data_IF_753888264951
#
_entry.id   IF_753888264951
#
_cell.length_a   1.000
_cell.length_b   1.000
_cell.length_c   1.000
_cell.angle_alpha   90.00
_cell.angle_beta   90.00
_cell.angle_gamma   90.00
#
_symmetry.space_group_name_H-M   'P 1'
#
loop_
_entity.id
_entity.type
_entity.pdbx_description
1 polymer ?
#
# COMPACT_ATOMS: atom_id res chain seq x y z
N UNK A 1 1.89 10.57 38.06
CA UNK A 1 1.08 9.91 37.70
C UNK A 1 -0.02 10.81 36.77
N UNK A 2 0.51 11.07 34.81
CA UNK A 2 -0.42 11.77 34.63
C UNK A 2 -1.63 10.51 34.19
N UNK A 3 -3.12 10.85 34.14
CA UNK A 3 -3.67 9.53 33.47
C UNK A 3 -3.51 10.26 31.85
N UNK A 4 -2.66 9.09 31.21
CA UNK A 4 -2.63 9.58 29.62
C UNK A 4 -4.41 9.70 29.24
N UNK A 5 -4.51 11.32 28.30
CA UNK A 5 -5.52 11.50 28.22
C UNK A 5 -5.95 10.50 26.76
N UNK A 6 -7.53 10.37 26.51
CA UNK A 6 -8.02 9.61 25.89
C UNK A 6 -7.60 10.26 24.52
N UNK A 7 -7.39 9.13 23.43
CA UNK A 7 -7.08 10.13 22.36
C UNK A 7 -8.67 10.49 21.39
N UNK A 8 -8.47 12.11 21.68
CA UNK A 8 -9.76 12.07 20.47
C UNK A 8 -9.31 12.20 18.84
N UNK A 9 -10.76 11.33 18.15
CA UNK A 9 -10.29 11.28 17.12
C UNK A 9 -10.87 11.89 15.91
N UNK A 10 -10.44 12.97 15.41
CA UNK A 10 -11.43 14.09 14.46
C UNK A 10 -10.88 13.40 12.65
N UNK A 11 -12.02 13.47 12.14
CA UNK A 11 -11.84 13.87 10.80
C UNK A 11 -11.21 14.79 10.44
N UNK A 12 -10.10 15.01 8.99
CA UNK A 12 -9.34 16.17 8.76
C UNK A 12 -9.16 16.16 7.10
N UNK A 13 -9.36 14.88 6.59
CA UNK A 13 -9.24 14.86 4.30
C UNK A 13 -10.22 13.69 4.49
N UNK A 14 -10.49 13.73 2.91
CA UNK A 14 -10.93 12.65 1.91
C UNK A 14 -10.33 13.10 0.78
N UNK A 15 -9.92 11.68 0.40
CA UNK A 15 -9.53 12.02 -1.68
C UNK A 15 -10.48 10.83 -2.16
N UNK A 16 -10.26 11.35 -3.86
CA UNK A 16 -11.12 10.57 -4.54
C UNK A 16 -12.97 11.17 -4.54
N UNK A 17 -13.70 12.23 -4.08
CA UNK A 17 -14.77 12.97 -4.08
C UNK A 17 -15.19 12.55 -5.72
N UNK A 18 -16.50 11.10 -5.21
CA UNK A 18 -17.21 10.99 -6.18
C UNK A 18 -18.40 12.05 -6.51
N UNK A 19 -18.78 12.37 -7.53
CA UNK A 19 -20.34 12.67 -7.88
C UNK A 19 -21.54 11.55 -7.34
N UNK A 20 -22.27 12.28 -6.46
CA UNK A 20 -23.53 11.44 -6.08
C UNK A 20 -24.24 10.60 -7.45
N UNK A 21 -23.97 9.34 -6.98
CA UNK A 21 -24.81 8.32 -7.93
C UNK A 21 -23.80 7.76 -9.23
N UNK A 22 -22.45 8.03 -8.90
CA UNK A 22 -20.97 7.39 -9.88
C UNK A 22 -21.20 6.26 -8.74
N UNK A 23 -20.90 5.24 -9.67
CA UNK A 23 -20.04 3.90 -8.87
C UNK A 23 -18.84 4.06 -8.95
N UNK A 24 -18.14 3.38 -7.95
CA UNK A 24 -16.10 3.71 -8.11
C UNK A 24 -16.02 2.33 -9.07
N UNK A 25 -15.14 2.64 -10.19
CA UNK A 25 -14.82 1.78 -10.81
C UNK A 25 -13.80 0.86 -10.07
N UNK A 26 -13.56 -0.58 -10.22
CA UNK A 26 -13.29 -1.34 -10.00
C UNK A 26 -11.40 -1.05 -9.68
N UNK A 27 -11.08 -0.79 -10.56
CA UNK A 27 -9.70 -0.07 -10.75
C UNK A 27 -9.08 0.61 -9.57
N UNK A 28 -10.21 1.59 -9.30
CA UNK A 28 -10.05 2.60 -8.65
C UNK A 28 -10.18 2.49 -7.16
N UNK A 29 -10.28 1.18 -6.60
CA UNK A 29 -10.08 0.44 -5.13
C UNK A 29 -8.88 0.47 -4.79
N UNK A 30 -8.66 1.31 -3.98
CA UNK A 30 -7.65 0.94 -3.02
C UNK A 30 -7.23 -0.17 -2.79
N UNK A 31 -6.19 -0.78 -2.37
CA UNK A 31 -5.84 -2.02 -2.34
C UNK A 31 -4.58 -2.58 -1.41
N UNK A 32 -3.47 -0.88 -1.62
CA UNK A 32 -2.42 -0.80 -0.47
C UNK A 32 -2.10 0.18 0.13
N UNK A 33 -1.85 0.75 1.06
CA UNK A 33 -1.21 2.22 1.57
C UNK A 33 -0.09 1.68 2.89
N UNK A 34 0.99 3.04 2.73
CA UNK A 34 1.91 2.81 3.00
C UNK A 34 2.63 4.11 3.65
N UNK A 35 2.83 4.55 4.78
CA UNK A 35 3.67 5.67 5.11
C UNK A 35 5.23 5.87 5.23
N UNK A 36 5.13 6.92 4.80
CA UNK A 36 7.22 6.57 4.85
C UNK A 36 7.50 6.56 6.35
N UNK A 37 8.62 6.20 7.13
CA UNK A 37 9.03 6.05 8.03
C UNK A 37 9.03 7.30 9.16
N UNK A 38 9.01 8.60 8.43
CA UNK A 38 8.93 9.83 9.11
C UNK A 38 7.50 10.73 8.72
N UNK A 39 6.64 10.21 8.19
CA UNK A 39 4.95 10.59 7.75
C UNK A 39 5.51 11.68 7.19
N UNK A 40 6.59 12.22 5.97
CA UNK A 40 6.37 12.97 5.37
C UNK A 40 5.48 12.71 3.70
N UNK A 41 6.07 11.72 3.93
CA UNK A 41 5.35 11.23 2.43
C UNK A 41 4.12 10.13 2.99
N UNK A 42 3.41 9.68 2.09
CA UNK A 42 2.14 8.39 1.93
C UNK A 42 1.92 8.14 0.15
N UNK A 43 1.89 6.82 0.57
CA UNK A 43 1.72 6.03 -1.07
C UNK A 43 0.26 5.64 -1.04
N UNK A 44 -0.47 5.27 -1.86
CA UNK A 44 -1.57 4.76 -1.81
C UNK A 44 -1.35 4.32 -3.33
N UNK A 45 -1.54 2.25 -3.10
CA UNK A 45 -2.08 1.55 -4.60
C UNK A 45 -2.96 1.17 -4.79
N UNK A 46 -3.70 0.94 -5.79
CA UNK A 46 -5.13 0.65 -6.60
C UNK A 46 -4.99 -0.51 -7.21
N UNK A 47 -6.30 -1.18 -7.15
CA UNK A 47 -6.83 -2.55 -8.41
C UNK A 47 -6.24 -2.38 -9.98
N UNK A 48 -6.31 -0.98 -10.32
CA UNK A 48 -5.89 -0.84 -11.56
C UNK A 48 -4.21 -0.60 -11.55
N UNK A 49 -3.54 -0.67 -11.03
CA UNK A 49 -1.82 -1.24 -10.49
C UNK A 49 -1.54 0.41 -10.81
N UNK A 50 -1.94 1.36 -10.12
CA UNK A 50 -1.19 2.65 -10.19
C UNK A 50 -0.99 3.33 -8.78
N UNK A 51 0.02 3.72 -8.71
CA UNK A 51 0.87 4.61 -7.30
C UNK A 51 0.64 6.00 -6.88
N UNK A 52 -0.34 6.44 -6.22
CA UNK A 52 -0.44 7.84 -5.76
C UNK A 52 0.29 8.31 -4.91
N UNK A 53 1.04 8.88 -4.81
CA UNK A 53 1.82 9.57 -3.77
C UNK A 53 1.46 10.99 -3.68
N UNK A 54 1.54 11.21 -1.87
CA UNK A 54 1.02 12.46 -1.10
C UNK A 54 1.74 12.81 -0.21
N UNK A 55 2.29 14.42 -0.72
CA UNK A 55 3.02 14.99 0.86
C UNK A 55 2.62 15.55 1.65
N UNK A 56 2.92 16.03 2.40
CA UNK A 56 2.50 16.43 3.74
C UNK A 56 3.04 17.94 3.47
N UNK A 57 1.84 18.67 4.24
CA UNK A 57 2.18 20.32 3.54
C UNK A 57 2.58 20.76 4.81
N UNK A 58 2.74 20.42 6.38
CA UNK A 58 3.02 21.05 7.20
C UNK A 58 4.46 21.03 7.26
N UNK A 59 5.09 22.37 6.79
CA UNK A 59 6.39 23.00 6.77
C UNK A 59 7.67 22.23 7.39
N UNK A 60 8.56 22.10 6.49
CA UNK A 60 9.61 21.46 7.02
C UNK A 60 10.47 22.00 8.18
N UNK A 61 9.90 21.67 9.20
CA UNK A 61 10.70 21.83 10.23
C UNK A 61 11.44 20.93 10.82
N UNK A 62 12.78 21.83 11.04
CA UNK A 62 14.25 21.17 10.96
C UNK A 62 14.48 20.42 12.10
N UNK A 63 13.31 20.24 13.31
CA UNK A 63 13.41 19.81 14.99
C UNK A 63 13.10 17.99 14.81
N UNK A 64 13.87 17.33 14.98
CA UNK A 64 13.75 15.62 15.60
C UNK A 64 12.21 15.96 16.66
N UNK A 65 10.90 15.44 15.96
CA UNK A 65 9.90 15.44 17.13
C UNK A 65 10.43 14.74 18.20
N UNK A 66 11.11 14.00 18.77
CA UNK A 66 11.62 13.91 20.15
C UNK A 66 11.26 14.76 20.82
N UNK A 67 11.58 16.28 20.47
CA UNK A 67 11.48 17.40 21.47
C UNK A 67 10.37 18.16 21.43
N UNK A 68 9.59 17.90 20.58
CA UNK A 68 7.81 18.27 20.17
C UNK A 68 7.05 17.39 21.19
N UNK A 69 7.63 16.53 21.35
CA UNK A 69 6.70 14.81 21.96
C UNK A 69 7.08 15.29 23.53
N UNK A 70 7.94 16.18 23.83
CA UNK A 70 8.18 15.77 25.62
C UNK A 70 7.51 17.68 25.57
N UNK A 71 7.06 18.54 24.93
CA UNK A 71 6.74 19.98 25.44
C UNK A 71 5.36 20.00 25.16
N UNK A 72 4.34 20.31 25.99
CA UNK A 72 2.93 20.82 26.17
C UNK A 72 1.97 21.94 25.49
N UNK A 73 2.96 21.67 24.10
CA UNK A 73 2.34 22.48 22.86
C UNK A 73 1.28 21.47 22.21
N UNK A 74 0.08 22.55 22.32
CA UNK A 74 -1.22 21.98 21.44
C UNK A 74 -0.58 21.75 19.90
N UNK A 75 -0.33 20.54 18.96
CA UNK A 75 0.24 20.99 18.06
C UNK A 75 -1.49 21.47 17.28
N UNK A 76 -1.39 23.00 16.91
CA UNK A 76 -2.40 23.54 16.68
C UNK A 76 -2.75 23.37 15.38
N UNK A 77 -2.44 22.69 14.29
CA UNK A 77 -2.74 22.04 13.08
C UNK A 77 -2.59 20.65 12.64
N UNK A 78 -3.98 19.74 12.20
CA UNK A 78 -4.02 18.43 11.83
C UNK A 78 -2.93 18.55 10.71
N UNK A 79 -2.00 17.29 10.75
CA UNK A 79 -1.35 17.23 9.52
C UNK A 79 -2.27 17.09 7.95
N UNK A 80 -1.72 17.72 7.11
CA UNK A 80 -2.54 17.50 5.85
C UNK A 80 -1.53 16.96 4.83
N UNK A 81 -2.07 15.92 3.66
CA UNK A 81 -1.42 15.56 2.80
C UNK A 81 -1.68 16.18 1.28
N UNK A 82 -1.16 16.53 0.60
CA UNK A 82 -1.70 16.72 -0.92
C UNK A 82 -0.77 16.00 -1.58
N UNK A 83 -1.81 15.92 -2.76
CA UNK A 83 -1.56 15.37 -4.05
C UNK A 83 0.25 15.66 -4.37
N UNK A 84 1.05 14.57 -4.86
CA UNK A 84 2.44 14.80 -5.17
C UNK A 84 2.30 14.24 -7.11
N UNK A 85 1.93 13.44 -6.99
CA UNK A 85 2.32 12.60 -8.38
C UNK A 85 1.55 11.30 -8.33
N UNK A 86 1.27 10.83 -9.39
CA UNK A 86 1.07 9.58 -9.70
C UNK A 86 1.50 8.99 -10.52
N UNK A 87 1.54 7.68 -10.81
CA UNK A 87 2.23 6.86 -11.85
C UNK A 87 1.86 5.36 -11.80
N UNK A 88 1.70 4.69 -13.18
CA UNK A 88 1.12 3.51 -13.35
C UNK A 88 2.69 2.72 -13.51
N UNK A 89 2.52 1.28 -12.21
CA UNK A 89 3.39 0.65 -11.60
C UNK A 89 3.39 -0.66 -12.50
N UNK A 90 2.07 -1.30 -12.40
CA UNK A 90 1.84 -2.75 -13.28
C UNK A 90 0.65 -2.50 -14.21
N UNK A 91 0.88 -3.44 -15.39
CA UNK A 91 0.02 -2.99 -16.14
C UNK A 91 -0.73 -4.62 -16.27
N UNK A 92 -1.86 -5.30 -16.83
CA UNK A 92 -2.53 -6.20 -16.93
C UNK A 92 -1.25 -6.95 -18.35
N UNK A 93 -0.45 -8.41 -17.29
CA UNK A 93 0.53 -9.05 -18.66
C UNK A 93 -0.28 -10.37 -18.65
N UNK A 94 0.53 -11.16 -19.29
CA UNK A 94 0.10 -12.64 -19.92
C UNK A 94 1.48 -13.37 -19.81
N UNK A 95 1.18 -14.53 -19.32
CA UNK A 95 2.64 -15.54 -19.04
C UNK A 95 2.05 -16.59 -20.21
N UNK A 96 2.32 -16.75 -21.39
CA UNK A 96 2.19 -17.47 -22.28
C UNK A 96 2.30 -18.88 -22.10
N UNK A 97 3.49 -19.01 -21.28
CA UNK A 97 3.99 -20.16 -21.03
C UNK A 97 3.69 -21.33 -20.20
N UNK A 98 3.06 -20.17 -19.24
CA UNK A 98 1.60 -20.76 -17.85
C UNK A 98 0.37 -20.73 -18.09
N UNK A 99 0.18 -19.96 -19.47
CA UNK A 99 -0.72 -19.61 -19.92
C UNK A 99 -2.08 -19.13 -18.40
N UNK A 100 -0.86 -18.09 -17.81
CA UNK A 100 -1.69 -17.07 -16.72
C UNK A 100 -1.62 -15.67 -17.36
N UNK A 101 -2.96 -15.38 -16.75
CA UNK A 101 -3.15 -13.79 -16.70
C UNK A 101 -2.52 -13.25 -15.40
N UNK A 102 -1.62 -12.07 -15.08
CA UNK A 102 -1.26 -11.55 -14.31
C UNK A 102 -1.95 -10.36 -14.33
N UNK A 103 -2.10 -10.04 -13.08
CA UNK A 103 -3.24 -8.57 -12.89
C UNK A 103 -2.17 -7.56 -12.36
N UNK A 104 -2.87 -6.53 -12.86
CA UNK A 104 -2.38 -5.40 -12.64
C UNK A 104 -2.34 -4.82 -10.74
N UNK A 105 -3.06 -5.27 -10.04
CA UNK A 105 -3.16 -4.83 -9.05
C UNK A 105 -1.85 -4.93 -8.13
N UNK A 106 -1.62 -3.55 -7.52
CA UNK A 106 -0.78 -3.50 -6.36
C UNK A 106 -1.23 -4.44 -4.71
N UNK A 107 -0.76 -5.48 -4.73
CA UNK A 107 -0.84 -6.32 -3.38
C UNK A 107 -0.41 -5.42 -2.31
N UNK A 108 1.22 -4.87 -2.67
CA UNK A 108 1.63 -4.40 -1.02
C UNK A 108 2.85 -3.47 -1.78
N UNK A 109 2.86 -2.20 -0.78
CA UNK A 109 3.78 -1.09 -0.95
C UNK A 109 5.16 -1.03 0.27
N UNK A 110 6.09 -0.54 -0.14
CA UNK A 110 7.28 -0.53 0.94
C UNK A 110 7.66 1.01 0.62
N UNK A 111 8.19 1.94 1.66
CA UNK A 111 9.09 2.76 1.66
C UNK A 111 10.45 2.17 1.68
N UNK A 112 11.19 2.15 0.79
CA UNK A 112 13.13 2.03 1.34
C UNK A 112 13.56 2.75 1.83
N UNK A 113 14.80 2.61 2.04
CA UNK A 113 16.14 3.62 3.03
C UNK A 113 16.25 4.73 1.58
N UNK A 114 15.98 6.07 2.18
CA UNK A 114 16.10 7.15 1.29
C UNK A 114 18.25 8.12 1.38
N UNK A 115 18.74 7.12 0.99
CA UNK A 115 20.00 7.73 0.78
C UNK A 115 20.66 8.89 0.32
N UNK A 116 19.22 9.56 -0.22
CA UNK A 116 19.42 10.54 -1.16
C UNK A 116 18.05 11.12 -1.02
N UNK A 117 17.67 12.44 -1.58
CA UNK A 117 16.77 13.24 -2.18
C UNK A 117 15.77 12.33 -2.59
N UNK A 118 15.61 11.27 -2.90
CA UNK A 118 14.79 10.54 -3.64
C UNK A 118 14.07 9.39 -3.12
N UNK A 119 12.89 9.39 -3.35
CA UNK A 119 11.96 8.12 -2.46
C UNK A 119 12.35 6.91 -3.77
N UNK A 120 12.44 5.74 -2.62
CA UNK A 120 12.83 4.15 -3.29
C UNK A 120 11.43 3.82 -2.98
N UNK A 121 10.80 3.22 -3.60
CA UNK A 121 9.16 2.11 -3.18
C UNK A 121 9.16 1.09 -3.89
N UNK A 122 9.03 0.00 -3.09
CA UNK A 122 8.94 -1.46 -3.62
C UNK A 122 7.41 -1.40 -4.05
N UNK A 123 7.03 -2.03 -5.10
CA UNK A 123 5.37 -2.30 -5.45
C UNK A 123 5.59 -3.59 -5.90
N UNK A 124 4.20 -4.49 -5.45
CA UNK A 124 4.22 -5.93 -6.06
C UNK A 124 3.11 -6.08 -6.67
N UNK A 125 2.52 -6.99 -7.36
CA UNK A 125 1.83 -7.57 -8.05
C UNK A 125 1.65 -8.91 -7.53
N UNK A 126 0.95 -9.81 -8.40
CA UNK A 126 0.68 -11.31 -7.76
C UNK A 126 2.10 -12.09 -8.04
N UNK A 127 3.04 -11.40 -9.18
CA UNK A 127 4.04 -11.88 -10.02
C UNK A 127 5.62 -11.27 -9.79
N UNK A 128 5.57 -9.92 -9.59
CA UNK A 128 6.46 -9.15 -9.73
C UNK A 128 6.68 -8.00 -9.16
N UNK A 129 7.92 -7.55 -8.15
CA UNK A 129 8.35 -6.78 -7.65
C UNK A 129 8.79 -5.83 -8.79
N UNK A 130 8.62 -4.35 -8.40
CA UNK A 130 9.00 -2.95 -8.78
C UNK A 130 9.81 -2.42 -7.91
N UNK A 131 11.06 -2.08 -7.99
CA UNK A 131 11.30 -0.99 -7.48
C UNK A 131 11.43 0.11 -8.39
N UNK A 132 10.90 1.38 -7.97
CA UNK A 132 10.41 3.03 -8.38
C UNK A 132 11.75 3.71 -7.56
N UNK A 133 11.91 4.92 -8.59
CA UNK A 133 12.91 5.48 -7.84
C UNK A 133 11.69 6.88 -8.10
N UNK A 134 11.84 8.15 -7.20
CA UNK A 134 10.93 9.26 -7.50
C UNK A 134 11.66 10.15 -7.19
N UNK A 135 12.15 11.02 -7.97
CA UNK A 135 13.02 12.41 -8.01
C UNK A 135 12.21 13.73 -8.60
N UNK A 136 12.10 14.59 -7.33
CA UNK A 136 12.38 16.13 -8.36
C UNK A 136 13.01 16.07 -9.22
N UNK A 137 12.50 16.92 -10.44
CA UNK A 137 13.06 17.19 -11.93
C UNK A 137 12.62 18.49 -12.24
N UNK A 138 13.64 19.19 -12.29
CA UNK A 138 13.56 21.00 -12.69
C UNK A 138 14.30 20.55 -14.25
N UNK A 139 12.67 20.80 -14.74
CA UNK A 139 12.65 20.73 -16.17
C UNK A 139 13.00 21.90 -16.83
N UNK A 140 14.12 21.51 -17.61
CA UNK A 140 14.70 22.70 -18.44
C UNK A 140 14.14 22.45 -20.05
N UNK A 141 13.43 23.26 -20.35
CA UNK A 141 12.67 23.14 -21.56
C UNK A 141 13.83 23.90 -22.81
N UNK A 142 14.27 23.04 -23.37
CA UNK A 142 15.41 23.32 -24.27
C UNK A 142 14.14 23.96 -25.52
N UNK A 143 14.84 25.03 -25.99
CA UNK A 143 13.81 25.68 -27.11
C UNK A 143 14.33 25.06 -28.41
N UNK A 144 13.37 24.66 -29.13
CA UNK A 144 14.35 24.10 -30.27
C UNK A 144 14.48 25.24 -30.94
N UNK A 145 15.68 25.05 -32.00
CA UNK A 145 16.71 25.80 -32.67
C UNK A 145 16.06 25.35 -33.91
N UNK A 146 15.30 26.65 -34.29
CA UNK A 146 14.79 26.83 -35.30
C UNK A 146 15.63 26.95 -36.58
N UNK A 147 16.01 26.30 -37.61
CA UNK A 147 17.12 26.14 -38.49
C UNK A 147 16.55 27.59 -39.70
N UNK A 148 17.22 28.57 -38.88
CA UNK A 148 16.90 29.89 -40.14
C UNK A 148 17.34 29.62 -41.68
N UNK A 149 16.28 29.74 -42.64
CA UNK A 149 16.11 29.33 -43.70
C UNK A 149 17.36 30.66 -44.60
N UNK A 150 17.81 31.10 -44.22
CA UNK A 150 18.50 32.07 -44.55
C UNK A 150 19.66 31.64 -45.22
N UNK A 151 19.72 31.45 -46.44
CA UNK A 151 20.23 31.37 -47.95
C UNK A 151 20.17 32.39 -49.08
N UNK A 152 20.75 33.84 -49.25
CA UNK A 152 19.64 34.31 -50.18
C UNK A 152 19.89 33.91 -51.18
N UNK A 153 18.83 33.94 -52.21
CA UNK A 153 18.53 33.81 -53.70
C UNK A 153 19.22 34.19 -54.69
N UNK A 154 19.95 33.98 -54.73
CA UNK A 154 20.92 34.67 -55.94
C UNK A 154 21.52 33.00 -56.84
N UNK A 155 20.68 31.48 -56.78
CA UNK A 155 21.69 30.63 -57.34
C UNK A 155 20.78 29.97 -57.84
N UNK A 156 19.41 30.22 -58.45
CA UNK A 156 18.34 29.28 -58.63
C UNK A 156 18.03 29.11 -60.04
N UNK A 157 19.28 29.07 -60.58
CA UNK A 157 19.37 28.65 -61.79
C UNK A 157 20.27 28.11 -62.91
N UNK A 158 20.31 26.93 -62.11
CA UNK A 158 21.15 26.06 -62.32
C UNK A 158 20.96 24.45 -62.38
N UNK A 159 19.92 24.04 -62.11
CA UNK A 159 19.59 22.48 -61.93
C UNK A 159 18.44 22.24 -63.01
N UNK A 160 19.14 22.35 -63.74
CA UNK A 160 18.83 22.20 -65.55
C UNK A 160 19.17 20.88 -65.79
N UNK A 161 18.07 19.35 -65.47
CA UNK A 161 17.95 18.83 -66.73
C UNK A 161 19.00 17.11 -65.72
N UNK A 162 18.11 16.10 -66.05
CA UNK A 162 17.97 14.61 -66.23
C UNK A 162 17.69 13.94 -65.04
N UNK A 163 17.02 12.53 -65.41
CA UNK A 163 16.18 11.79 -66.51
C UNK A 163 15.38 10.61 -65.45
N UNK A 164 13.83 10.77 -66.48
CA UNK A 164 13.36 9.63 -66.83
C UNK A 164 12.81 8.82 -65.65
N UNK A 165 11.81 8.07 -65.66
CA UNK A 165 11.03 7.16 -65.55
C UNK A 165 10.70 5.56 -65.42
N UNK A 166 10.39 4.86 -64.19
CA UNK A 166 10.31 3.59 -64.74
C UNK A 166 9.81 2.75 -63.73
N UNK A 167 8.36 2.55 -63.49
CA UNK A 167 7.65 1.16 -62.72
C UNK A 167 7.97 0.75 -62.31
N UNK A 168 6.53 0.51 -60.77
CA UNK A 168 6.00 -0.60 -60.60
C UNK A 168 6.65 -1.69 -59.99
N UNK A 169 6.20 -2.19 -58.57
CA UNK A 169 5.26 -3.33 -57.99
C UNK A 169 4.85 -2.87 -56.68
N UNK A 170 3.41 -3.49 -56.25
CA UNK A 170 2.80 -4.01 -55.32
C UNK A 170 3.16 -4.23 -53.90
N UNK A 171 3.00 -4.20 -52.97
CA UNK A 171 2.12 -4.94 -51.88
C UNK A 171 2.15 -4.26 -50.36
N UNK A 172 1.35 -3.65 -49.73
CA UNK A 172 0.63 -4.00 -48.59
C UNK A 172 1.40 -4.27 -47.28
N UNK A 173 1.31 -2.82 -46.63
CA UNK A 173 0.70 -2.82 -45.05
C UNK A 173 0.77 -3.96 -43.97
N UNK A 174 1.94 -2.90 -42.72
CA UNK A 174 0.89 -3.01 -41.63
C UNK A 174 2.00 -1.97 -40.96
N UNK A 175 1.34 -0.81 -39.78
CA UNK A 175 0.48 -0.35 -39.69
C UNK A 175 0.25 -0.06 -37.78
N UNK A 176 0.83 1.25 -37.40
CA UNK A 176 0.67 2.15 -36.39
C UNK A 176 0.70 3.61 -36.90
N UNK A 177 -0.55 3.66 -36.80
CA UNK A 177 -1.48 5.33 -37.05
C UNK A 177 -1.93 6.33 -35.62
N UNK A 178 -0.70 6.99 -35.04
CA UNK A 178 -1.48 8.08 -34.01
C UNK A 178 -2.30 8.78 -34.40
N UNK A 179 -3.51 9.15 -34.77
CA UNK A 179 -4.56 10.27 -35.23
C UNK A 179 -4.25 11.30 -34.16
N UNK A 180 -3.71 12.01 -34.12
CA UNK A 180 -4.16 13.56 -33.54
C UNK A 180 -5.39 14.50 -34.22
N UNK A 181 -6.84 14.77 -33.19
CA UNK A 181 -7.10 15.46 -33.90
C UNK A 181 -7.31 17.10 -34.20
N UNK A 182 -7.61 17.14 -35.20
CA UNK A 182 -7.36 19.11 -35.70
C UNK A 182 -8.21 19.40 -35.38
N UNK A 183 -8.27 20.46 -34.29
CA UNK A 183 -9.76 21.56 -34.12
C UNK A 183 -9.08 23.04 -34.50
N UNK A 184 -9.67 23.43 -35.75
CA UNK A 184 -9.40 24.59 -36.27
C UNK A 184 -8.72 26.00 -35.50
N UNK A 185 -8.56 27.20 -35.57
CA UNK A 185 -8.05 28.12 -34.72
C UNK A 185 -8.99 29.54 -35.45
N UNK A 186 -9.61 30.48 -34.65
CA UNK A 186 -10.28 31.35 -35.03
C UNK A 186 -8.91 32.55 -35.12
N UNK A 187 -9.49 33.66 -35.58
CA UNK A 187 -8.13 34.75 -36.23
C UNK A 187 -8.77 35.88 -34.76
N UNK A 188 -7.63 36.49 -34.25
CA UNK A 188 -7.76 37.69 -33.97
C UNK A 188 -6.22 38.15 -34.35
N UNK A 189 -5.87 39.00 -34.28
CA UNK A 189 -4.56 40.08 -34.77
C UNK A 189 -3.95 40.44 -33.62
N UNK A 190 -2.59 41.67 -33.95
CA UNK A 190 -1.71 41.45 -32.78
C UNK A 190 -1.03 42.87 -31.92
N UNK A 191 -0.73 42.59 -31.16
CA UNK A 191 0.55 43.51 -30.48
C UNK A 191 0.69 44.29 -29.56
N UNK A 192 1.69 44.72 -28.45
CA UNK A 192 3.25 44.70 -28.55
C UNK A 192 4.10 44.14 -27.79
N UNK A 193 5.63 44.26 -28.79
CA UNK A 193 6.71 43.51 -27.49
C UNK A 193 6.89 44.04 -25.93
N UNK A 194 7.64 43.34 -25.60
CA UNK A 194 8.26 43.53 -24.62
C UNK A 194 9.26 42.29 -23.94
N UNK A 195 10.67 42.44 -24.19
CA UNK A 195 11.87 42.07 -23.82
C UNK A 195 12.43 40.89 -23.41
N UNK A 196 13.26 40.19 -24.32
CA UNK A 196 13.76 38.76 -24.18
C UNK A 196 14.23 38.47 -22.32
N UNK A 197 13.64 37.84 -21.79
CA UNK A 197 14.12 37.03 -20.54
C UNK A 197 13.74 36.81 -19.02
N UNK A 198 12.67 35.76 -19.81
CA UNK A 198 12.19 35.45 -18.98
C UNK A 198 12.45 34.08 -18.61
N UNK A 199 13.09 33.28 -17.66
CA UNK A 199 13.02 31.89 -17.64
C UNK A 199 11.77 31.63 -17.06
N UNK A 200 10.67 31.01 -17.71
CA UNK A 200 9.67 30.69 -16.69
C UNK A 200 10.14 29.12 -16.17
N UNK A 201 10.47 29.32 -14.91
CA UNK A 201 10.40 27.70 -13.87
C UNK A 201 9.13 27.52 -13.80
N UNK A 202 8.76 26.77 -15.32
CA UNK A 202 7.20 25.94 -15.14
C UNK A 202 7.36 24.52 -14.18
N UNK A 203 6.42 24.76 -13.75
CA UNK A 203 6.40 23.48 -12.28
C UNK A 203 7.44 22.38 -11.95
N UNK A 204 7.80 22.28 -10.77
CA UNK A 204 8.83 21.39 -9.93
C UNK A 204 7.79 19.90 -9.91
N UNK A 205 8.24 19.09 -11.23
CA UNK A 205 7.41 18.40 -12.08
C UNK A 205 8.54 16.87 -10.59
N UNK A 206 7.64 16.07 -10.17
CA UNK A 206 8.12 14.66 -9.87
C UNK A 206 8.35 13.83 -10.96
N UNK A 207 9.21 13.24 -10.94
CA UNK A 207 9.46 11.93 -12.01
C UNK A 207 9.35 10.45 -11.15
N UNK A 208 8.70 9.83 -11.96
CA UNK A 208 8.79 8.37 -11.23
C UNK A 208 9.56 7.56 -12.44
N UNK A 209 10.46 6.82 -11.90
CA UNK A 209 11.06 5.84 -13.02
C UNK A 209 11.56 4.10 -12.59
N UNK A 210 11.01 3.53 -12.63
CA UNK A 210 11.01 1.72 -12.65
C UNK A 210 12.66 2.13 -12.71
N UNK A 211 13.69 1.33 -11.46
CA UNK A 211 15.10 1.41 -11.26
C UNK A 211 15.17 -0.67 -11.95
N UNK A 212 13.99 -1.17 -11.16
CA UNK A 212 14.82 -2.79 -11.55
C UNK A 212 12.99 -3.25 -11.26
N UNK A 213 12.88 -4.62 -11.66
CA UNK A 213 12.02 -5.59 -11.89
C UNK A 213 12.13 -6.80 -11.44
N UNK A 214 12.16 -7.35 -10.48
CA UNK A 214 12.07 -8.95 -10.19
C UNK A 214 11.19 -9.56 -10.12
N UNK A 215 11.01 -10.38 -11.21
CA UNK A 215 10.09 -11.29 -11.71
C UNK A 215 10.37 -13.05 -11.85
N UNK A 216 9.68 -13.83 -12.10
CA UNK A 216 10.07 -15.01 -12.03
C UNK A 216 10.87 -15.99 -11.29
N UNK A 217 10.69 -15.48 -9.95
CA UNK A 217 11.20 -16.18 -8.38
C UNK A 217 9.94 -16.57 -8.10
N UNK A 218 8.77 -16.31 -7.77
CA UNK A 218 7.22 -17.00 -7.04
C UNK A 218 6.44 -17.70 -7.94
N UNK A 219 6.20 -19.21 -7.78
CA UNK A 219 5.34 -19.77 -8.42
C UNK A 219 3.82 -19.26 -8.06
N UNK A 220 3.68 -18.68 -7.16
CA UNK A 220 2.30 -18.84 -6.55
C UNK A 220 2.31 -16.91 -6.55
N UNK A 221 0.89 -16.23 -5.60
CA UNK A 221 0.46 -15.06 -5.55
C UNK A 221 1.78 -14.64 -4.34
N UNK A 222 2.62 -13.77 -4.72
CA UNK A 222 3.38 -13.09 -3.74
C UNK A 222 2.43 -11.74 -2.94
N UNK A 223 2.40 -12.35 -1.49
CA UNK A 223 1.11 -12.04 -0.48
C UNK A 223 1.93 -10.16 0.29
N UNK A 224 3.21 -10.98 0.42
CA UNK A 224 3.86 -10.10 1.05
C UNK A 224 5.31 -9.43 0.88
N UNK A 225 6.12 -8.29 1.29
CA UNK A 225 7.12 -7.64 0.68
C UNK A 225 8.01 -6.91 1.93
N UNK A 226 9.11 -7.48 1.95
CA UNK A 226 9.50 -6.61 3.63
C UNK A 226 11.21 -5.99 3.28
N UNK A 227 11.55 -5.21 3.80
CA UNK A 227 12.81 -4.03 3.58
C UNK A 227 13.64 -4.94 5.05
N UNK A 228 15.42 -5.60 4.56
CA UNK A 228 15.96 -6.00 5.85
C UNK A 228 16.02 -4.54 6.34
N UNK A 229 16.43 -4.26 7.69
CA UNK A 229 17.39 -2.90 8.53
C UNK A 229 18.49 -2.95 7.47
N UNK A 230 19.35 -3.96 6.98
CA UNK A 230 20.91 -3.86 5.83
C UNK A 230 20.53 -2.52 5.21
N UNK A 231 19.19 -2.30 4.44
CA UNK A 231 19.39 -1.33 3.55
C UNK A 231 19.57 -1.27 1.95
N UNK A 232 19.95 -2.68 2.28
CA UNK A 232 20.34 -3.89 0.93
C UNK A 232 19.60 -4.69 0.08
N UNK A 233 18.66 -5.36 1.06
CA UNK A 233 18.12 -6.93 0.88
C UNK A 233 16.79 -6.26 1.49
N UNK A 234 15.76 -7.22 0.80
CA UNK A 234 14.30 -6.86 0.58
C UNK A 234 13.86 -8.66 1.01
N UNK A 235 13.00 -9.09 1.66
CA UNK A 235 12.17 -10.67 1.19
C UNK A 235 10.85 -9.90 0.85
N UNK A 236 10.23 -11.41 -0.48
CA UNK A 236 8.91 -11.22 -0.51
C UNK A 236 8.41 -12.54 -0.50
N UNK A 237 7.43 -12.74 -0.04
CA UNK A 237 6.48 -14.13 0.33
C UNK A 237 5.32 -14.36 -0.56
N UNK A 238 5.61 -15.85 -1.44
CA UNK A 238 4.11 -16.54 -1.73
C UNK A 238 3.53 -17.46 -0.69
N UNK A 239 2.59 -17.92 -1.34
CA UNK A 239 2.30 -19.18 -0.55
C UNK A 239 2.72 -20.20 -0.26
N UNK A 240 4.08 -20.25 -0.48
CA UNK A 240 4.78 -21.59 -0.33
C UNK A 240 6.86 -20.95 -0.05
N UNK A 241 6.70 -20.14 -0.71
CA UNK A 241 8.38 -19.68 -0.50
C UNK A 241 8.94 -18.49 -0.01
N UNK A 242 9.64 -17.89 0.66
CA UNK A 242 10.20 -16.91 1.18
C UNK A 242 11.76 -16.75 0.23
N UNK A 243 11.70 -15.76 -0.35
CA UNK A 243 12.89 -15.40 -0.82
C UNK A 243 13.69 -14.11 -0.62
N UNK A 244 15.21 -14.39 -0.43
CA UNK A 244 15.76 -12.81 -0.19
C UNK A 244 15.98 -12.54 -1.55
N UNK A 245 16.28 -10.83 -1.63
CA UNK A 245 16.91 -10.21 -2.60
C UNK A 245 17.39 -9.03 -2.03
N UNK A 246 18.29 -8.91 -3.51
CA UNK A 246 19.77 -7.68 -3.51
C UNK A 246 18.86 -7.14 -3.61
N UNK A 247 18.81 -5.54 -3.44
CA UNK A 247 17.87 -4.38 -4.17
C UNK A 247 18.74 -3.71 -5.49
N UNK A 248 20.51 -4.29 -5.47
CA UNK A 248 20.77 -4.58 -6.67
C UNK A 248 20.83 -5.41 -7.80
N UNK A 249 20.43 -7.02 -7.68
CA UNK A 249 20.68 -7.88 -8.14
C UNK A 249 19.13 -8.45 -8.84
N UNK A 250 18.45 -8.18 -9.75
CA UNK A 250 17.02 -8.22 -10.02
C UNK A 250 16.60 -9.81 -10.69
N UNK A 251 17.59 -10.64 -11.21
CA UNK A 251 17.76 -11.56 -12.12
C UNK A 251 17.83 -12.88 -11.11
N UNK A 252 18.44 -12.77 -10.01
CA UNK A 252 18.88 -13.64 -8.90
C UNK A 252 17.93 -13.66 -7.34
N UNK A 253 17.72 -14.21 -6.57
CA UNK A 253 17.18 -14.68 -5.54
C UNK A 253 17.65 -15.51 -4.93
N UNK A 254 17.58 -15.70 -3.36
CA UNK A 254 17.75 -16.57 -2.87
C UNK A 254 16.76 -17.20 -1.74
N UNK A 255 16.45 -18.87 -2.34
CA UNK A 255 15.17 -18.71 -1.41
C UNK A 255 15.74 -19.52 0.34
N UNK A 256 14.70 -18.89 1.15
CA UNK A 256 15.34 -19.15 2.47
C UNK A 256 14.33 -20.26 3.03
N UNK A 257 13.14 -20.58 2.04
CA UNK A 257 12.03 -21.11 2.72
C UNK A 257 11.61 -21.49 1.47
N UNK A 258 11.33 -22.71 1.66
CA UNK A 258 10.04 -23.81 0.37
C UNK A 258 9.33 -24.81 1.39
N UNK A 259 7.79 -24.07 1.55
CA UNK A 259 6.85 -25.08 2.49
C UNK A 259 6.30 -25.82 1.16
N UNK A 260 6.49 -26.31 0.52
CA UNK A 260 6.00 -27.02 -0.80
C UNK A 260 5.22 -28.23 -0.19
N UNK A 261 3.98 -28.07 -0.11
CA UNK A 261 3.04 -28.37 1.32
C UNK A 261 3.15 -29.25 2.04
N UNK A 262 3.30 -28.66 3.88
CA UNK A 262 1.79 -28.70 3.86
C UNK A 262 1.04 -27.45 4.56
N UNK A 263 1.70 -26.43 4.92
CA UNK A 263 0.98 -25.30 5.41
C UNK A 263 1.54 -23.59 5.35
N UNK A 264 0.49 -22.69 4.78
CA UNK A 264 0.91 -21.42 3.98
C UNK A 264 0.63 -20.24 5.82
N UNK A 265 0.48 -19.39 5.15
CA UNK A 265 1.43 -17.79 5.93
C UNK A 265 0.43 -16.74 5.88
N UNK A 266 1.37 -15.65 6.69
CA UNK A 266 1.66 -14.29 6.32
C UNK A 266 3.18 -13.63 7.03
N UNK A 267 3.75 -12.74 6.28
CA UNK A 267 5.51 -12.36 6.54
C UNK A 267 5.26 -11.24 7.10
N UNK A 268 6.29 -10.97 8.75
CA UNK A 268 7.26 -9.50 8.46
C UNK A 268 8.36 -10.21 8.79
N UNK A 269 9.86 -9.17 8.55
CA UNK A 269 11.04 -9.45 8.92
C UNK A 269 11.72 -8.06 10.10
N UNK A 270 12.25 -8.34 11.14
CA UNK A 270 12.61 -7.27 11.70
C UNK A 270 14.06 -8.18 12.31
N UNK A 271 15.05 -6.95 11.74
CA UNK A 271 16.43 -7.33 11.92
C UNK A 271 16.70 -9.13 11.35
N UNK A 272 18.06 -9.45 12.04
CA UNK A 272 18.17 -10.87 11.55
C UNK A 272 17.49 -12.07 11.63
N UNK A 273 16.05 -11.47 12.30
CA UNK A 273 14.93 -12.36 13.06
C UNK A 273 14.01 -12.19 11.98
N UNK A 274 13.47 -13.61 11.65
CA UNK A 274 12.23 -13.42 10.46
C UNK A 274 10.99 -13.73 11.36
N UNK A 275 10.14 -13.52 10.62
CA UNK A 275 8.62 -14.31 11.52
C UNK A 275 7.92 -14.18 10.27
N UNK A 276 7.32 -15.06 10.31
CA UNK A 276 6.33 -15.30 9.52
C UNK A 276 4.83 -16.39 10.21
N UNK A 277 3.94 -15.60 9.94
CA UNK A 277 2.71 -16.51 10.51
C UNK A 277 2.42 -17.80 9.17
N UNK A 278 1.24 -18.46 10.14
CA UNK A 278 0.84 -19.55 9.47
C UNK A 278 -1.12 -19.24 8.93
N UNK A 279 -1.24 -19.76 8.09
CA UNK A 279 -3.03 -20.44 8.29
C UNK A 279 -3.50 -21.04 9.21
N UNK A 280 -3.10 -21.90 10.31
CA UNK A 280 -2.85 -22.95 11.26
C UNK A 280 -3.01 -21.72 12.72
N UNK A 281 -2.81 -20.80 12.27
CA UNK A 281 -2.93 -19.49 13.79
C UNK A 281 -1.65 -19.59 14.69
N UNK A 282 -0.56 -20.18 14.27
CA UNK A 282 0.99 -19.70 14.91
C UNK A 282 2.20 -18.92 14.18
N UNK A 283 2.99 -18.13 14.65
CA UNK A 283 4.03 -17.30 14.15
C UNK A 283 5.25 -18.17 14.52
N UNK A 284 6.04 -18.16 13.22
CA UNK A 284 6.96 -19.18 12.93
C UNK A 284 7.93 -18.03 13.47
N UNK A 285 9.13 -17.97 14.19
CA UNK A 285 10.18 -16.93 14.20
C UNK A 285 11.87 -17.79 14.12
N UNK A 286 12.62 -17.24 13.42
CA UNK A 286 13.71 -17.49 12.70
C UNK A 286 14.78 -16.56 12.97
N UNK A 287 16.08 -16.90 13.46
CA UNK A 287 17.34 -16.58 13.08
C UNK A 287 17.90 -16.82 11.63
N UNK A 288 17.74 -15.75 10.84
CA UNK A 288 18.47 -15.83 9.44
C UNK A 288 20.37 -16.50 9.90
N UNK A 289 20.96 -15.69 11.11
CA UNK A 289 22.64 -15.84 11.39
C UNK A 289 22.68 -17.28 11.48
N UNK A 290 21.68 -18.49 12.26
CA UNK A 290 21.98 -19.66 12.66
C UNK A 290 21.84 -20.89 11.86
N UNK A 291 20.66 -20.34 10.36
CA UNK A 291 20.96 -21.08 9.27
C UNK A 291 20.43 -20.36 7.89
N UNK A 292 21.17 -20.77 7.05
CA UNK A 292 20.52 -20.16 5.67
C UNK A 292 19.40 -20.57 5.25
N UNK A 293 18.88 -21.89 5.55
CA UNK A 293 17.54 -22.16 5.27
C UNK A 293 16.80 -22.07 6.28
N UNK A 294 17.04 -21.46 7.33
CA UNK A 294 15.91 -21.18 8.45
C UNK A 294 15.12 -22.06 8.89
N UNK A 295 15.68 -23.21 8.99
CA UNK A 295 15.13 -24.86 9.27
C UNK A 295 15.14 -24.86 10.54
N UNK A 296 16.17 -24.52 10.97
CA UNK A 296 16.39 -25.22 12.52
C UNK A 296 16.08 -23.76 14.12
N UNK A 297 16.20 -23.99 14.81
CA UNK A 297 16.22 -23.08 16.13
C UNK A 297 14.75 -22.57 15.94
N UNK A 298 13.46 -22.67 15.44
CA UNK A 298 13.00 -21.38 15.09
C UNK A 298 11.60 -21.98 16.46
N UNK A 299 11.48 -20.45 17.07
CA UNK A 299 10.89 -20.77 17.72
C UNK A 299 9.71 -20.23 17.76
N UNK A 300 8.19 -20.62 17.91
CA UNK A 300 6.79 -20.85 17.49
C UNK A 300 5.85 -20.19 18.75
N UNK A 301 5.25 -18.75 18.38
CA UNK A 301 4.22 -18.37 19.17
C UNK A 301 2.60 -19.24 19.17
N UNK A 302 2.57 -19.90 19.65
CA UNK A 302 1.06 -20.39 19.69
C UNK A 302 0.08 -19.96 20.64
N UNK A 303 -0.76 -19.80 20.23
CA UNK A 303 -1.95 -19.65 21.64
C UNK A 303 -2.93 -21.04 21.65
N UNK A 304 -2.22 -21.59 22.99
CA UNK A 304 -2.53 -22.81 23.51
C UNK A 304 -3.52 -22.79 24.34
N UNK A 305 -4.33 -22.04 24.35
CA UNK A 305 -5.53 -21.31 25.24
C UNK A 305 -6.60 -21.45 24.33
N UNK A 306 -6.68 -21.06 22.97
CA UNK A 306 -7.47 -20.56 22.03
C UNK A 306 -8.22 -22.09 21.23
N UNK A 307 -7.05 -23.18 21.67
CA UNK A 307 -7.43 -24.67 21.19
C UNK A 307 -7.91 -25.41 21.80
N UNK A 308 -9.01 -25.07 22.22
CA UNK A 308 -10.33 -25.73 23.00
C UNK A 308 -10.64 -26.71 22.27
N UNK A 309 -12.42 -26.49 22.13
CA UNK A 309 -13.29 -27.53 21.33
C UNK A 309 -12.75 -26.97 19.96
N UNK A 310 -12.04 -27.76 19.41
CA UNK A 310 -11.54 -27.62 17.80
C UNK A 310 -12.86 -28.02 16.95
N UNK A 311 -13.60 -27.17 16.51
CA UNK A 311 -14.46 -26.88 15.81
C UNK A 311 -13.94 -27.24 13.94
N UNK A 312 -14.67 -26.90 12.79
CA UNK A 312 -14.34 -26.93 11.64
C UNK A 312 -14.31 -24.74 11.40
N UNK A 313 -15.15 -24.58 11.83
CA UNK A 313 -14.94 -22.57 11.99
C UNK A 313 -13.87 -22.18 12.90
N UNK A 314 -13.92 -22.84 13.63
CA UNK A 314 -12.19 -22.24 14.61
C UNK A 314 -11.29 -22.33 14.20
N UNK A 315 -10.76 -23.57 13.17
CA UNK A 315 -9.57 -23.43 12.41
C UNK A 315 -9.26 -22.20 11.29
N UNK A 316 -10.56 -22.00 10.53
CA UNK A 316 -10.01 -21.40 9.79
C UNK A 316 -10.17 -20.01 10.29
N UNK A 317 -10.79 -19.57 10.83
CA UNK A 317 -10.72 -18.23 11.85
C UNK A 317 -9.93 -17.76 12.58
N UNK A 318 -8.63 -19.17 12.64
CA UNK A 318 -7.41 -18.71 13.10
C UNK A 318 -6.28 -18.57 12.55
N UNK A 319 -6.84 -18.40 10.86
CA UNK A 319 -5.82 -18.03 10.11
C UNK A 319 -5.13 -16.43 10.55
N UNK A 320 -4.10 -16.57 10.41
CA UNK A 320 -3.14 -15.36 10.85
C UNK A 320 -3.74 -14.53 9.31
N UNK A 321 -3.96 -13.19 9.25
CA UNK A 321 -3.73 -12.60 8.32
C UNK A 321 -3.10 -11.16 7.81
N UNK A 322 -2.45 -11.14 9.36
CA UNK A 322 -1.10 -10.13 9.07
C UNK A 322 -0.31 -10.12 10.54
N UNK A 323 0.91 -9.83 10.32
CA UNK A 323 1.92 -9.47 11.51
C UNK A 323 2.26 -8.06 11.53
N UNK A 324 2.69 -8.06 12.79
CA UNK A 324 3.83 -6.74 12.55
C UNK A 324 4.66 -6.60 13.69
N UNK A 325 6.22 -6.19 13.59
CA UNK A 325 7.02 -6.43 14.69
C UNK A 325 6.65 -4.74 15.48
N UNK A 326 6.56 -5.01 16.84
CA UNK A 326 6.83 -3.35 17.60
C UNK A 326 8.43 -2.86 17.00
N UNK A 327 8.34 -1.71 17.25
CA UNK A 327 9.61 -0.90 17.29
C UNK A 327 10.37 -0.76 18.11
N UNK A 328 10.00 -1.81 19.54
CA UNK A 328 10.93 -2.36 20.46
C UNK A 328 11.97 -3.62 20.25
N UNK A 329 11.14 -3.85 19.18
CA UNK A 329 12.16 -5.38 18.91
C UNK A 329 12.05 -6.40 19.57
N UNK A 330 10.64 -6.35 20.75
CA UNK A 330 10.72 -7.10 21.84
C UNK A 330 9.24 -7.92 21.31
N UNK A 331 8.10 -7.03 20.82
CA UNK A 331 6.50 -7.65 20.48
C UNK A 331 6.14 -7.86 19.11
N UNK A 332 5.30 -8.56 18.84
CA UNK A 332 4.66 -9.01 17.55
C UNK A 332 3.01 -8.50 17.95
N UNK A 333 2.99 -7.94 16.63
CA UNK A 333 1.42 -7.85 17.10
C UNK A 333 0.96 -9.21 15.98
N UNK A 334 -0.09 -9.66 15.66
CA UNK A 334 -0.78 -10.63 14.70
C UNK A 334 -2.85 -10.15 15.11
N UNK A 335 -2.74 -10.25 13.57
CA UNK A 335 -4.87 -10.06 13.30
C UNK A 335 -4.92 -11.57 12.51
N UNK A 336 -5.90 -12.29 13.66
CA UNK A 336 -6.47 -13.06 12.68
C UNK A 336 -8.08 -12.99 12.83
N UNK A 337 -8.90 -13.69 12.16
CA UNK A 337 -10.37 -12.98 11.81
C UNK A 337 -10.83 -12.36 12.91
N UNK A 338 -10.77 -12.80 13.97
CA UNK A 338 -11.54 -11.97 15.14
C UNK A 338 -10.75 -11.47 16.28
N UNK A 339 -9.83 -11.66 16.21
CA UNK A 339 -9.26 -10.95 17.39
C UNK A 339 -7.69 -10.34 16.91
N UNK A 340 -7.09 -8.95 17.41
CA UNK A 340 -5.60 -8.58 17.59
C UNK A 340 -5.40 -9.05 19.06
N UNK A 341 -3.68 -9.99 18.51
CA UNK A 341 -3.05 -10.43 19.59
C UNK A 341 -1.89 -10.06 19.70
N UNK A 342 -1.23 -9.42 20.72
CA UNK A 342 0.28 -8.78 21.35
C UNK A 342 0.49 -10.20 21.83
N UNK A 343 2.08 -10.57 21.32
CA UNK A 343 2.90 -11.44 21.82
C UNK A 343 4.20 -10.74 22.40
N UNK A 344 4.53 -11.76 23.31
CA UNK A 344 6.00 -11.40 23.59
C UNK A 344 6.81 -12.50 22.75
N UNK A 345 8.37 -12.09 22.45
CA UNK A 345 9.42 -12.56 21.75
C UNK A 345 9.59 -13.67 22.64
N UNK A 346 9.67 -13.46 24.36
CA UNK A 346 10.05 -14.56 25.22
C UNK A 346 9.44 -15.63 25.79
N UNK A 347 7.92 -15.23 25.54
CA UNK A 347 6.37 -16.06 25.92
C UNK A 347 5.88 -16.61 24.50
N UNK A 348 6.27 -17.91 24.48
CA UNK A 348 6.04 -18.29 23.56
C UNK A 348 4.74 -19.17 23.50
N UNK A 349 4.22 -19.10 24.71
CA UNK A 349 2.94 -20.11 25.12
C UNK A 349 1.81 -19.36 25.03
N UNK A 350 1.43 -18.14 25.22
CA UNK A 350 0.09 -17.32 24.64
C UNK A 350 0.28 -15.98 24.54
N UNK A 351 0.19 -15.16 23.96
CA UNK A 351 -0.17 -13.59 23.79
C UNK A 351 -0.24 -13.40 25.08
N UNK A 352 0.37 -11.98 25.37
CA UNK A 352 0.69 -10.85 26.69
C UNK A 352 -1.18 -10.41 26.73
N UNK A 353 -1.79 -10.20 25.42
CA UNK A 353 -2.88 -9.34 25.02
C UNK A 353 -3.72 -9.80 23.91
N UNK A 354 -5.10 -9.64 24.40
CA UNK A 354 -5.85 -10.09 23.15
C UNK A 354 -7.29 -9.35 22.86
N UNK A 355 -6.98 -8.56 21.87
CA UNK A 355 -8.34 -7.69 21.15
C UNK A 355 -8.97 -8.39 20.62
N UNK A 356 -10.55 -8.41 21.37
CA UNK A 356 -11.75 -8.06 20.43
C UNK A 356 -12.17 -7.72 19.16
N UNK A 357 -12.25 -8.09 17.99
CA UNK A 357 -12.52 -6.86 17.32
C UNK A 357 -13.96 -7.28 16.36
N UNK A 358 -14.08 -8.66 16.13
CA UNK A 358 -15.20 -9.41 15.11
C UNK A 358 -16.08 -10.02 16.12
N UNK A 359 -16.12 -10.23 17.46
CA UNK A 359 -16.42 -11.28 17.68
C UNK A 359 -18.54 -10.92 17.85
N UNK A 360 -18.83 -9.87 17.39
CA UNK A 360 -20.15 -9.74 16.78
C UNK A 360 -20.77 -10.35 15.85
N UNK A 361 -19.51 -10.65 15.04
CA UNK A 361 -20.11 -11.62 13.68
C UNK A 361 -19.72 -13.23 14.22
N UNK A 362 -19.42 -14.17 15.11
CA UNK A 362 -19.40 -15.28 15.80
C UNK A 362 -20.51 -15.88 15.66
N UNK A 363 -22.02 -15.50 16.13
CA UNK A 363 -23.10 -16.14 15.65
C UNK A 363 -23.46 -16.46 14.03
N UNK A 364 -22.41 -15.50 13.20
CA UNK A 364 -22.79 -15.69 12.06
C UNK A 364 -22.29 -16.60 10.80
N UNK A 365 -21.14 -16.86 11.75
CA UNK A 365 -19.85 -17.37 10.91
C UNK A 365 -20.18 -18.11 9.37
N UNK A 366 -21.53 -18.98 10.10
CA UNK A 366 -21.98 -19.91 8.59
C UNK A 366 -22.04 -19.30 7.41
N UNK A 367 -23.13 -18.42 7.89
CA UNK A 367 -23.48 -17.13 6.50
C UNK A 367 -22.18 -16.41 6.06
N UNK A 368 -21.33 -16.26 6.41
CA UNK A 368 -19.92 -15.61 6.16
C UNK A 368 -19.11 -16.25 5.29
N UNK A 369 -18.85 -17.98 5.87
CA UNK A 369 -18.39 -18.94 4.86
C UNK A 369 -19.23 -18.91 3.63
N UNK A 370 -20.63 -18.91 3.72
CA UNK A 370 -21.55 -19.58 2.49
C UNK A 370 -21.38 -17.84 1.52
N UNK A 371 -20.82 -16.98 1.87
CA UNK A 371 -20.42 -15.76 1.35
C UNK A 371 -19.13 -15.52 1.35
N UNK A 372 -18.29 -16.63 1.25
CA UNK A 372 -16.82 -16.45 1.18
C UNK A 372 -16.19 -15.00 2.09
N UNK A 373 -16.86 -14.13 2.85
CA UNK A 373 -16.20 -13.23 3.49
C UNK A 373 -15.35 -13.70 4.75
N UNK A 374 -15.52 -14.93 5.23
CA UNK A 374 -14.99 -15.46 6.58
C UNK A 374 -13.33 -15.17 5.95
N UNK A 375 -13.09 -15.53 4.53
CA UNK A 375 -11.59 -15.53 4.00
C UNK A 375 -11.04 -14.28 3.81
N UNK A 376 -11.42 -13.19 4.47
CA UNK A 376 -11.07 -11.53 3.86
C UNK A 376 -10.11 -11.47 4.91
N UNK A 377 -9.27 -10.67 4.77
CA UNK A 377 -7.67 -10.74 5.33
C UNK A 377 -7.24 -9.12 5.63
N UNK A 378 -7.73 -9.10 7.02
CA UNK A 378 -7.35 -7.73 7.38
C UNK A 378 -6.38 -7.62 8.11
N UNK A 379 -5.43 -5.87 7.79
CA UNK A 379 -4.34 -5.79 8.12
C UNK A 379 -4.45 -5.27 9.61
N UNK A 380 -3.63 -5.42 10.05
CA UNK A 380 -3.23 -4.16 11.57
C UNK A 380 -2.21 -3.66 11.34
N UNK A 381 -2.29 -2.39 12.54
CA UNK A 381 -1.14 -1.88 12.81
C UNK A 381 -0.32 -1.06 14.17
N UNK A 382 0.51 -0.97 14.45
CA UNK A 382 0.89 -0.55 15.52
C UNK A 382 1.56 0.90 15.69
N UNK A 383 1.06 1.82 16.93
CA UNK A 383 1.90 3.15 17.15
C UNK A 383 3.25 2.81 17.01
N UNK A 384 3.80 4.50 16.84
CA UNK A 384 5.08 4.54 16.33
C UNK A 384 6.13 4.30 18.15
N UNK A 385 4.93 4.53 19.39
CA UNK A 385 5.44 4.40 20.62
C UNK A 385 5.01 3.02 21.05
N UNK A 386 4.71 1.78 20.35
CA UNK A 386 4.12 1.27 20.74
C UNK A 386 2.71 0.44 21.55
N UNK A 387 2.59 1.72 21.76
CA UNK A 387 1.21 1.65 23.02
C UNK A 387 -0.52 1.54 22.90
N UNK A 388 -0.52 1.82 21.42
CA UNK A 388 -1.76 1.83 20.54
C UNK A 388 -1.34 0.90 19.41
N UNK A 389 -2.97 0.35 19.03
CA UNK A 389 -3.23 -0.98 18.16
C UNK A 389 -4.42 -0.43 17.59
N UNK A 390 -4.26 -0.92 16.13
CA UNK A 390 -5.60 -0.57 15.63
C UNK A 390 -5.68 -1.63 14.59
N UNK A 391 -6.92 -1.87 13.74
CA UNK A 391 -7.60 -2.95 13.00
C UNK A 391 -8.81 -2.61 12.27
N UNK A 392 -8.81 -3.01 10.85
CA UNK A 392 -10.06 -2.55 10.10
C UNK A 392 -11.35 -3.61 10.57
N UNK A 393 -12.82 -3.63 10.08
CA UNK A 393 -13.72 -4.05 10.11
C UNK A 393 -14.27 -4.02 8.91
N UNK A 394 -15.69 -5.13 9.05
CA UNK A 394 -16.70 -4.63 8.04
C UNK A 394 -17.40 -3.29 8.07
N UNK A 395 -18.53 -3.24 7.47
CA UNK A 395 -19.44 -1.60 7.40
C UNK A 395 -18.85 -0.25 7.50
N UNK A 396 -17.16 0.08 7.27
CA UNK A 396 -16.19 1.19 8.01
C UNK A 396 -15.77 0.90 8.84
N UNK A 397 -15.91 0.14 9.43
CA UNK A 397 -15.67 0.42 10.91
C UNK A 397 -14.23 -0.09 11.18
N UNK A 398 -13.57 0.60 12.05
CA UNK A 398 -12.23 0.11 12.70
C UNK A 398 -12.14 0.59 14.31
N UNK A 399 -11.04 -0.24 15.00
CA UNK A 399 -11.06 -0.38 16.19
C UNK A 399 -9.56 0.15 16.83
N UNK A 400 -9.76 0.88 17.79
CA UNK A 400 -8.30 1.28 18.23
C UNK A 400 -8.19 0.83 19.69
N UNK A 401 -7.19 -0.05 20.08
CA UNK A 401 -6.41 -0.27 21.63
C UNK A 401 -5.56 0.09 21.87
N UNK A 402 -5.31 0.78 23.40
CA UNK A 402 -4.67 0.87 24.15
C UNK A 402 -3.77 0.20 25.09
N UNK A 403 -2.37 -0.14 25.23
CA UNK A 403 -2.01 -0.94 26.09
C UNK A 403 -2.51 -1.14 27.71
N UNK A 404 -2.47 0.33 27.72
CA UNK A 404 -2.75 0.96 29.28
C UNK A 404 -3.97 1.24 29.82
N UNK A 405 -5.06 0.72 28.42
CA UNK A 405 -6.59 1.48 28.76
C UNK A 405 -7.42 -0.29 29.21
N UNK A 406 -7.75 -0.13 30.33
CA UNK A 406 -8.81 -1.09 31.15
C UNK A 406 -10.17 -1.40 29.99
N UNK A 407 -10.64 -1.17 28.79
CA UNK A 407 -11.78 -1.08 28.26
C UNK A 407 -11.32 -2.28 27.10
N UNK A 408 -11.78 -3.64 27.76
CA UNK A 408 -11.37 -4.64 26.65
C UNK A 408 -11.66 -4.92 25.71
N UNK A 409 -12.98 -3.34 25.24
CA UNK A 409 -13.51 -3.32 23.91
C UNK A 409 -13.07 -2.65 22.82
N UNK A 410 -12.19 -1.72 23.44
CA UNK A 410 -11.49 -0.59 22.51
C UNK A 410 -12.45 0.56 21.88
N UNK A 411 -11.74 1.22 21.83
CA UNK A 411 -12.59 2.55 20.53
C UNK A 411 -12.92 2.53 19.42
N UNK A 412 -14.09 2.14 19.02
CA UNK A 412 -14.52 1.58 18.02
C UNK A 412 -15.18 3.08 17.34
N UNK A 413 -14.62 3.34 15.70
CA UNK A 413 -14.62 4.25 14.73
C UNK A 413 -15.17 3.71 13.56
N UNK A 414 -16.03 4.88 13.22
CA UNK A 414 -16.60 4.98 11.40
C UNK A 414 -15.84 5.58 10.54
N UNK A 415 -15.60 4.82 9.40
CA UNK A 415 -14.72 5.98 8.05
C UNK A 415 -15.88 6.32 8.00
N UNK A 416 -16.85 7.39 7.63
CA UNK A 416 -17.64 8.10 7.58
C UNK A 416 -16.90 9.23 6.90
N UNK A 417 -17.85 9.61 5.38
CA UNK A 417 -17.68 11.34 4.82
C UNK A 417 -18.53 12.10 5.63
N UNK A 418 -19.20 11.34 6.65
CA UNK A 418 -20.27 12.53 7.64
C UNK A 418 -19.33 12.82 8.58
N UNK A 419 -18.87 13.60 9.05
CA UNK A 419 -18.05 13.59 10.18
C UNK A 419 -18.75 14.10 11.59
N UNK A 420 -20.52 14.01 11.53
CA UNK A 420 -20.67 14.22 12.33
C UNK A 420 -21.93 13.23 13.09
N UNK A 421 -21.25 11.74 12.63
CA UNK A 421 -22.08 10.83 12.60
C UNK A 421 -20.48 9.82 13.78
N UNK A 422 -20.65 10.70 15.31
CA UNK A 422 -20.20 9.57 15.91
C UNK A 422 -21.18 8.64 16.62
N UNK A 423 -21.45 7.26 16.35
CA UNK A 423 -21.51 6.41 16.68
C UNK A 423 -21.00 5.62 17.89
N UNK A 424 -21.12 6.65 19.37
CA UNK A 424 -21.01 5.77 20.39
C UNK A 424 -21.72 4.95 20.90
N UNK A 425 -21.52 3.22 20.39
CA UNK A 425 -22.31 2.30 20.83
C UNK A 425 -21.77 1.78 22.14
N UNK A 426 -22.52 2.41 23.23
CA UNK A 426 -22.71 2.17 24.34
C UNK A 426 -23.01 0.77 24.72
N UNK A 427 -22.65 0.06 24.67
CA UNK A 427 -22.92 -1.51 25.10
C UNK A 427 -24.39 -1.40 25.78
N UNK A 428 -25.76 -0.73 25.73
CA UNK A 428 -26.84 -0.97 26.39
C UNK A 428 -27.05 -2.13 26.33
N UNK A 429 -27.41 -3.24 27.87
CA UNK A 429 -28.20 -4.35 27.74
C UNK A 429 -29.85 -3.60 27.47
N UNK A 430 -30.17 -3.71 26.45
CA UNK A 430 -31.77 -3.48 26.25
C UNK A 430 -31.97 -4.64 25.50
N UNK A 431 -32.91 -5.79 26.27
CA UNK A 431 -34.24 -6.50 25.52
C UNK A 431 -34.66 -6.84 23.91
N UNK A 432 -34.70 -7.88 23.55
CA UNK A 432 -35.02 -8.80 22.66
C UNK A 432 -36.08 -7.87 21.99
N UNK A 433 -36.01 -7.61 20.58
CA UNK A 433 -37.09 -6.72 20.21
C UNK A 433 -36.70 -6.20 18.85
N UNK A 434 -35.97 -6.45 17.74
CA UNK A 434 -36.14 -5.70 16.59
C UNK A 434 -35.11 -6.55 15.49
N UNK A 435 -35.30 -8.02 15.41
CA UNK A 435 -34.48 -8.30 14.47
C UNK A 435 -35.50 -8.67 13.38
N UNK A 436 -34.91 -7.85 12.62
CA UNK A 436 -35.20 -7.60 10.65
C UNK A 436 -34.91 -7.21 10.07
N UNK A 437 -33.54 -6.75 9.73
CA UNK A 437 -33.57 -5.93 8.70
C UNK A 437 -31.46 -5.64 8.67
N UNK A 438 -30.87 -7.12 7.96
CA UNK A 438 -29.76 -6.95 7.25
C UNK A 438 -30.60 -6.89 5.58
N UNK A 439 -29.93 -5.88 5.02
CA UNK A 439 -30.26 -5.93 3.63
C UNK A 439 -29.61 -7.33 3.08
N UNK A 440 -30.83 -8.14 2.31
CA UNK A 440 -30.72 -9.62 2.06
C UNK A 440 -30.13 -9.27 0.06
N UNK A 441 -30.07 -7.90 0.21
CA UNK A 441 -29.73 -7.30 -1.18
C UNK A 441 -28.45 -6.35 -1.39
N UNK A 442 -27.67 -6.14 -0.37
CA UNK A 442 -26.28 -6.16 -0.79
C UNK A 442 -25.13 -6.79 -2.10
N UNK A 443 -25.77 -6.77 -3.11
CA UNK A 443 -24.71 -6.89 -4.00
C UNK A 443 -23.86 -6.17 -3.69
N UNK A 444 -23.00 -6.78 -4.63
CA UNK A 444 -21.41 -6.96 -4.41
C UNK A 444 -20.40 -5.12 -4.34
N UNK A 445 -21.24 -4.70 -4.25
CA UNK A 445 -20.91 -3.07 -4.44
C UNK A 445 -20.77 -1.83 -2.73
N UNK A 446 -20.98 -3.46 -1.71
CA UNK A 446 -21.48 -2.88 -0.42
C UNK A 446 -20.03 -3.44 0.38
N UNK A 447 -18.77 -4.16 0.23
CA UNK A 447 -18.01 -5.05 0.68
C UNK A 447 -16.54 -4.15 0.48
N UNK A 448 -16.33 -3.26 -0.63
CA UNK A 448 -14.95 -3.08 -0.46
C UNK A 448 -14.81 -1.56 -0.47
N UNK A 449 -14.93 -0.91 0.85
CA UNK A 449 -14.40 0.23 0.67
C UNK A 449 -13.06 0.32 2.33
N UNK A 450 -12.12 0.13 1.44
CA UNK A 450 -10.90 0.35 2.08
C UNK A 450 -10.56 1.95 1.85
N UNK A 451 -11.42 2.51 2.89
CA UNK A 451 -11.17 3.91 2.97
C UNK A 451 -10.37 4.08 4.37
N UNK A 452 -9.23 3.24 4.23
CA UNK A 452 -8.03 4.19 5.58
C UNK A 452 -7.71 5.14 5.21
N UNK A 453 -8.21 6.27 4.66
CA UNK A 453 -8.07 7.87 4.69
C UNK A 453 -8.26 8.34 6.23
N UNK A 454 -6.92 8.76 6.45
CA UNK A 454 -6.74 9.61 7.95
C UNK A 454 -7.15 9.06 9.45
N UNK A 455 -7.05 7.62 9.32
CA UNK A 455 -6.77 7.36 10.80
C UNK A 455 -5.51 6.51 11.56
N UNK A 456 -4.75 6.64 10.65
CA UNK A 456 -3.43 6.19 10.60
C UNK A 456 -2.68 7.28 11.82
N UNK A 457 -2.54 8.05 12.02
CA UNK A 457 -1.54 9.29 12.47
C UNK A 457 -2.36 9.70 14.27
N UNK A 458 -2.98 9.18 14.60
CA UNK A 458 -2.96 8.97 16.42
C UNK A 458 -2.22 7.96 16.70
N UNK A 459 -1.84 7.22 16.20
CA UNK A 459 -1.25 6.05 16.15
C UNK A 459 0.71 6.41 15.60
N UNK A 460 0.64 6.45 14.85
CA UNK A 460 1.82 7.48 14.61
C UNK A 460 2.41 9.05 14.96
N UNK A 461 1.72 9.21 16.06
CA UNK A 461 2.31 9.93 16.96
C UNK A 461 2.30 9.53 18.63
#
# INVERSE_FOLDING_TARGET
>A
MSSSAALEWKFSQVFGEQSPGEKVDDVDFISAVEFESRGDYLVAGDHGGRIILFERTDGTNLHPRKELEHMDYPATVHPRYFYKTEFQSHELEFDYLKSLEIGEKINKLRFCATPNNSLFILSTNDRTIKLWKVSECKVKRVKEMELSPNVSSENALLSGKSFVAGLNESSIQNGYHLEWIDKKPRSVSPAPEESPNTIFNVGESSVARCRRVYAHAHDYNINSISNNSDGETFISADDFRINLWNMEVSNRCFNIVDLKPLDMEDLIDYCNLLAYSSSRGFIRLVDMRQSALCDQNAKILLDHEARGSRSFFTEIIASISDIKFAKDGRHILSRDYMNLKLWDLHMESSPIAIFKINEYLRPKLSVLYNHDAIFDKFECCISRDGHHFASGSYSNIFKVFSHDGGQDDGITLEASRNPNRVSHCRTATRTAGLLAALPVDSTEEDMTIQVLMLVMRSLAT
#
